data_IF_818461852317
#
_entry.id   IF_818461852317
#
_cell.length_a   1.000
_cell.length_b   1.000
_cell.length_c   1.000
_cell.angle_alpha   90.00
_cell.angle_beta   90.00
_cell.angle_gamma   90.00
#
_symmetry.space_group_name_H-M   'P 1'
#
loop_
_entity.id
_entity.type
_entity.pdbx_description
1 polymer ?
#
# COMPACT_ATOMS: atom_id res chain seq x y z
N UNK A 1 10.42 13.32 -0.13
CA UNK A 1 9.35 13.91 -0.57
C UNK A 1 9.20 13.32 -1.88
N UNK A 2 8.15 12.55 -2.66
CA UNK A 2 7.74 12.06 -3.58
C UNK A 2 7.63 12.74 -4.85
N UNK A 3 8.38 12.50 -5.78
CA UNK A 3 8.41 12.94 -6.94
C UNK A 3 6.83 12.88 -7.78
N UNK A 4 6.25 12.06 -7.85
CA UNK A 4 4.87 12.19 -7.61
C UNK A 4 3.35 12.41 -6.80
N UNK A 5 2.55 11.78 -7.13
CA UNK A 5 1.05 11.95 -6.41
C UNK A 5 0.91 10.77 -5.85
N UNK A 6 0.48 10.29 -4.60
CA UNK A 6 -0.08 9.07 -4.35
C UNK A 6 -1.81 9.24 -4.15
N UNK A 7 -2.27 8.10 -4.34
CA UNK A 7 -3.92 8.22 -4.76
C UNK A 7 -4.22 6.48 -3.94
N UNK A 8 -4.97 6.89 -2.48
CA UNK A 8 -5.98 5.73 -2.43
C UNK A 8 -7.40 6.00 -3.52
N UNK A 9 -7.55 4.45 -3.72
CA UNK A 9 -9.05 3.87 -4.35
C UNK A 9 -9.72 3.98 -3.51
N UNK A 10 -11.05 3.70 -3.88
CA UNK A 10 -12.17 3.08 -2.94
C UNK A 10 -11.67 1.47 -2.35
N UNK A 11 -11.62 0.93 -0.99
CA UNK A 11 -12.27 -0.03 -1.23
C UNK A 11 -13.31 -1.26 -1.76
N UNK A 12 -13.30 -2.20 -2.02
CA UNK A 12 -14.52 -2.50 -2.86
C UNK A 12 -15.29 -3.15 -1.61
N UNK A 13 -15.09 -3.69 -0.56
CA UNK A 13 -15.83 -4.05 0.43
C UNK A 13 -15.14 -3.21 1.61
N UNK A 14 -15.78 -3.61 3.11
CA UNK A 14 -15.46 -3.10 4.31
C UNK A 14 -14.75 -4.11 5.03
N UNK A 15 -14.05 -3.90 5.73
CA UNK A 15 -13.70 -4.93 6.47
C UNK A 15 -13.42 -4.60 7.90
N UNK A 16 -12.38 -5.39 8.43
CA UNK A 16 -11.89 -5.21 10.43
C UNK A 16 -10.84 -4.94 10.39
N UNK A 17 -9.90 -4.70 9.36
CA UNK A 17 -8.34 -5.03 9.43
C UNK A 17 -7.04 -3.66 9.68
N UNK A 18 -6.34 -4.23 10.90
CA UNK A 18 -5.82 -2.82 10.94
C UNK A 18 -4.05 -3.22 10.39
N UNK A 19 -3.86 -1.92 9.76
CA UNK A 19 -2.85 -1.62 9.04
C UNK A 19 -1.38 -1.40 9.92
N UNK A 20 -2.24 -0.54 11.07
CA UNK A 20 -1.09 0.42 11.89
C UNK A 20 -0.60 -0.55 12.78
N UNK A 21 -0.98 -1.71 13.94
CA UNK A 21 -1.09 -2.31 14.94
C UNK A 21 -0.44 -3.30 14.19
N UNK A 22 0.27 -3.69 13.57
CA UNK A 22 0.78 -5.05 12.66
C UNK A 22 2.54 -4.95 13.20
N UNK A 23 2.65 -6.57 13.05
CA UNK A 23 4.16 -6.89 13.70
C UNK A 23 5.32 -6.42 12.46
N UNK A 24 5.12 -6.03 11.11
CA UNK A 24 5.97 -5.84 10.14
C UNK A 24 5.59 -5.44 8.73
N UNK A 25 6.04 -4.30 7.97
CA UNK A 25 5.61 -4.18 6.75
C UNK A 25 7.06 -4.39 5.71
N UNK A 26 6.75 -4.79 4.84
CA UNK A 26 7.38 -5.55 3.84
C UNK A 26 7.05 -4.99 2.77
N UNK A 27 7.97 -5.74 1.44
CA UNK A 27 7.68 -5.24 0.10
C UNK A 27 8.08 -6.33 -0.47
N UNK A 28 7.60 -6.55 -1.46
CA UNK A 28 8.44 -7.28 -3.07
C UNK A 28 9.50 -7.07 -3.64
N UNK A 29 10.43 -7.85 -4.46
CA UNK A 29 11.67 -7.17 -5.03
C UNK A 29 10.97 -5.87 -6.07
N UNK A 30 10.41 -6.62 -6.87
CA UNK A 30 9.24 -5.93 -7.92
C UNK A 30 9.10 -4.54 -7.62
N UNK A 31 8.20 -4.56 -6.69
CA UNK A 31 8.25 -3.07 -5.63
C UNK A 31 8.97 -2.05 -5.48
N UNK A 32 10.10 -2.82 -4.93
CA UNK A 32 11.22 -2.20 -4.19
C UNK A 32 12.03 -1.55 -5.65
N UNK A 33 12.46 -2.64 -6.23
CA UNK A 33 12.83 -1.95 -8.02
C UNK A 33 12.23 -1.05 -8.63
N UNK A 34 10.92 -1.00 -8.64
CA UNK A 34 10.20 -0.21 -9.13
C UNK A 34 9.80 1.14 -9.00
N UNK A 35 9.87 1.30 -7.96
CA UNK A 35 9.80 2.78 -6.64
C UNK A 35 11.08 3.47 -6.54
N UNK A 36 12.36 2.26 -6.40
CA UNK A 36 13.68 2.43 -5.94
C UNK A 36 14.08 3.32 -4.66
N UNK A 37 14.41 4.52 -4.88
CA UNK A 37 14.77 4.70 -3.32
C UNK A 37 13.26 5.82 -2.72
N UNK A 38 12.45 5.74 -2.87
CA UNK A 38 10.97 6.02 -2.78
C UNK A 38 9.95 5.14 -2.52
N UNK A 39 10.31 3.59 -2.39
CA UNK A 39 9.97 2.58 -1.57
C UNK A 39 8.74 2.92 -0.64
N UNK A 40 10.15 3.22 0.37
CA UNK A 40 9.91 3.10 2.24
C UNK A 40 8.93 4.29 1.99
N UNK A 41 9.34 5.33 1.67
CA UNK A 41 8.77 6.71 1.48
C UNK A 41 7.00 6.56 1.33
N UNK A 42 6.52 5.86 0.06
CA UNK A 42 5.34 5.44 -0.42
C UNK A 42 5.01 4.31 0.34
N UNK A 43 5.49 3.66 1.01
CA UNK A 43 5.10 2.38 1.78
C UNK A 43 4.25 3.36 3.15
N UNK A 44 5.13 3.93 3.90
CA UNK A 44 5.01 5.03 4.95
C UNK A 44 3.34 5.67 4.96
N UNK A 45 3.55 6.38 3.40
CA UNK A 45 2.18 7.28 2.84
C UNK A 45 1.08 6.69 2.90
N UNK A 46 1.19 5.27 2.22
CA UNK A 46 0.21 4.27 1.66
C UNK A 46 -0.44 3.89 3.09
N UNK A 47 -0.04 3.52 4.24
CA UNK A 47 -0.13 3.19 5.33
C UNK A 47 -0.93 4.13 6.38
N UNK A 48 -0.52 5.41 6.27
CA UNK A 48 -1.20 6.82 6.81
C UNK A 48 -2.58 6.83 5.97
N UNK A 49 -2.32 7.12 4.73
CA UNK A 49 -3.73 7.43 3.94
C UNK A 49 -5.09 5.82 4.53
N UNK A 50 -4.60 4.74 4.50
CA UNK A 50 -5.59 3.69 4.70
C UNK A 50 -6.23 4.28 6.22
N UNK A 51 -5.17 4.67 7.18
CA UNK A 51 -5.73 4.72 8.86
C UNK A 51 -6.16 5.68 8.30
N UNK A 52 -6.11 7.34 8.23
CA UNK A 52 -6.99 8.52 7.74
C UNK A 52 -8.35 7.75 7.44
N UNK A 53 -8.35 7.24 6.06
CA UNK A 53 -9.91 7.22 5.75
C UNK A 53 -10.42 6.10 6.28
N UNK A 54 -10.27 4.72 6.67
CA UNK A 54 -11.10 4.17 6.91
C UNK A 54 -10.47 3.36 8.32
N UNK A 55 -9.32 3.62 8.73
CA UNK A 55 -9.26 2.93 10.96
C UNK A 55 -9.28 2.05 10.62
N UNK A 56 -10.41 1.37 11.34
CA UNK A 56 -10.37 -0.24 11.91
C UNK A 56 -11.95 -0.49 10.75
N UNK A 57 -12.01 0.21 9.98
CA UNK A 57 -12.86 -0.60 8.62
C UNK A 57 -12.08 -0.92 7.35
N UNK A 58 -10.92 -0.70 7.45
CA UNK A 58 -10.83 -1.26 6.17
C UNK A 58 -10.43 -2.72 5.80
N UNK A 59 -9.99 -3.08 4.46
CA UNK A 59 -10.80 -3.98 3.66
C UNK A 59 -8.95 -4.79 3.81
N UNK A 60 -8.84 -6.25 4.02
CA UNK A 60 -7.11 -6.71 3.88
C UNK A 60 -6.57 -5.96 2.95
N UNK A 61 -7.41 -5.64 1.36
CA UNK A 61 -6.61 -5.16 0.38
C UNK A 61 -6.94 -3.85 0.11
N UNK A 62 -5.75 -3.15 0.27
CA UNK A 62 -6.32 -1.92 -0.11
C UNK A 62 -4.96 -1.54 -1.36
N UNK A 63 -5.85 -0.93 -2.51
CA UNK A 63 -5.23 -0.46 -3.79
C UNK A 63 -5.14 1.21 -4.13
N UNK A 64 -3.51 1.22 -4.78
CA UNK A 64 -2.85 2.79 -4.81
C UNK A 64 -2.77 2.85 -6.10
N UNK A 65 -2.60 4.55 -6.63
CA UNK A 65 -2.25 4.62 -8.29
C UNK A 65 -1.00 6.14 -7.41
N UNK A 66 0.33 5.58 -8.42
CA UNK A 66 0.76 6.50 -7.95
C UNK A 66 1.53 7.06 -9.57
N UNK A 67 1.28 8.73 -9.72
CA UNK A 67 1.28 9.69 -11.09
C UNK A 67 2.77 10.19 -10.76
N UNK A 68 3.83 9.74 -11.45
CA UNK A 68 4.64 10.69 -11.71
C UNK A 68 5.01 12.06 -12.64
N UNK A 69 4.83 12.95 -12.14
CA UNK A 69 5.10 14.10 -13.06
C UNK A 69 3.78 14.69 -13.08
N UNK A 70 3.49 16.14 -13.48
CA UNK A 70 2.53 16.83 -13.65
C UNK A 70 1.78 16.27 -15.00
N UNK A 71 2.60 15.59 -16.03
CA UNK A 71 2.16 14.72 -17.18
C UNK A 71 1.58 13.62 -16.29
N UNK A 72 0.00 13.83 -16.18
CA UNK A 72 -0.57 12.15 -15.73
C UNK A 72 -0.55 10.54 -16.62
N UNK A 73 -0.08 10.89 -17.52
CA UNK A 73 0.12 9.53 -18.17
C UNK A 73 1.06 8.34 -17.57
N UNK A 74 2.16 8.57 -16.38
CA UNK A 74 2.79 7.55 -16.16
C UNK A 74 2.00 7.11 -14.88
N UNK A 75 0.97 6.43 -14.85
CA UNK A 75 1.12 5.43 -13.79
C UNK A 75 1.21 4.46 -12.98
N UNK A 76 1.88 4.21 -12.17
CA UNK A 76 2.09 2.85 -11.48
C UNK A 76 1.07 2.38 -10.22
N UNK A 77 0.51 1.56 -10.72
CA UNK A 77 -0.30 0.77 -9.56
C UNK A 77 0.04 -0.15 -8.58
N UNK A 78 -0.07 -0.35 -7.30
CA UNK A 78 0.15 -1.07 -6.37
C UNK A 78 -0.84 -0.88 -5.58
N UNK A 79 -0.08 -2.71 -4.57
CA UNK A 79 -1.36 -3.10 -3.75
C UNK A 79 -0.68 -2.93 -2.19
N UNK A 80 -1.67 -2.99 -0.79
CA UNK A 80 -1.21 -3.09 0.34
C UNK A 80 -1.99 -4.17 0.73
N UNK A 81 -1.21 -5.17 1.10
CA UNK A 81 -2.25 -6.18 1.88
C UNK A 81 -1.93 -6.73 3.35
N UNK A 82 -2.78 -6.64 3.92
CA UNK A 82 -2.69 -7.21 5.23
C UNK A 82 -2.97 -8.76 5.41
N UNK A 83 -1.77 -9.68 5.74
CA UNK A 83 -1.76 -11.41 5.93
C UNK A 83 -1.49 -11.93 6.86
N UNK A 84 -1.82 -12.64 7.62
CA UNK A 84 -1.53 -13.72 8.71
C UNK A 84 -0.63 -14.53 8.41
N UNK A 85 0.83 -14.16 8.54
CA UNK A 85 2.04 -15.15 8.58
C UNK A 85 1.90 -16.36 9.11
N UNK A 86 1.70 -15.75 10.78
CA UNK A 86 1.54 -16.85 11.37
C UNK A 86 -0.06 -16.52 12.64
N UNK A 87 -0.11 -17.67 12.69
CA UNK A 87 -1.59 -17.07 13.92
C UNK A 87 -1.25 -16.24 14.99
N UNK A 88 -2.19 -15.07 14.58
CA UNK A 88 -2.24 -14.05 15.42
C UNK A 88 -0.96 -13.25 14.91
N UNK A 89 -0.12 -13.11 14.23
CA UNK A 89 1.02 -12.39 13.54
C UNK A 89 0.51 -12.01 12.27
N UNK A 90 -0.12 -10.33 12.11
CA UNK A 90 -0.68 -9.93 10.93
C UNK A 90 0.90 -8.66 10.45
N UNK A 91 0.95 -9.01 9.41
CA UNK A 91 1.71 -8.36 8.63
C UNK A 91 1.42 -7.91 7.35
N UNK A 92 2.07 -6.39 6.63
CA UNK A 92 1.49 -5.86 5.44
C UNK A 92 2.90 -6.31 4.44
N UNK A 93 2.36 -5.82 3.29
CA UNK A 93 3.08 -6.58 2.13
C UNK A 93 2.88 -5.92 1.09
N UNK A 94 3.88 -5.20 0.57
CA UNK A 94 3.13 -3.79 -0.44
C UNK A 94 3.55 -4.67 -1.86
N UNK A 95 3.16 -4.25 -2.61
CA UNK A 95 3.51 -5.79 -3.99
C UNK A 95 2.90 -4.39 -5.81
N UNK A 96 3.18 -5.21 -6.62
CA UNK A 96 2.39 -4.87 -7.49
C UNK A 96 1.55 -5.36 -8.24
N UNK A 97 0.65 -5.39 -8.69
CA UNK A 97 -0.70 -6.32 -9.44
C UNK A 97 -0.04 -7.36 -9.92
N UNK A 98 0.94 -7.38 -10.71
CA UNK A 98 1.66 -8.86 -11.36
C UNK A 98 2.19 -9.40 -10.36
N UNK A 99 2.37 -9.42 -8.85
CA UNK A 99 3.26 -10.35 -7.70
C UNK A 99 1.95 -10.73 -7.22
N UNK A 100 0.73 -10.68 -6.85
CA UNK A 100 0.08 -11.07 -6.42
C UNK A 100 -0.43 -12.52 -6.89
#
# INVERSE_FOLDING_TARGET
>A
MLKGKLYLNNQECEGNYDFINVAGTYMTQGFAEKFGDEAKEIVSKALWMIDEKYSNTADYLQTFVYELGDNKEDKIRFWMILDEYKTGIHIVTALLPEEY
#
